data_IF_871892899179
#
_entry.id   IF_871892899179
#
_cell.length_a   1.000
_cell.length_b   1.000
_cell.length_c   1.000
_cell.angle_alpha   90.00
_cell.angle_beta   90.00
_cell.angle_gamma   90.00
#
_symmetry.space_group_name_H-M   'P 1'
#
loop_
_entity.id
_entity.type
_entity.pdbx_description
1 polymer ?
#
# COMPACT_ATOMS: atom_id res chain seq x y z
N UNK A 1 44.85 5.57 87.11
CA UNK A 1 43.71 4.88 86.68
C UNK A 1 43.26 5.75 85.93
N UNK A 2 43.25 6.31 84.44
CA UNK A 2 44.39 6.75 83.67
C UNK A 2 43.55 6.92 82.48
N UNK A 3 44.11 8.43 82.17
CA UNK A 3 44.02 8.97 80.44
C UNK A 3 43.18 10.13 80.37
N UNK A 4 43.58 11.71 80.29
CA UNK A 4 44.33 12.09 79.37
C UNK A 4 43.58 12.48 78.03
N UNK A 5 43.52 13.17 76.91
CA UNK A 5 43.65 14.80 77.39
C UNK A 5 43.29 15.94 76.35
N UNK A 6 42.77 16.46 76.28
CA UNK A 6 43.50 18.09 75.74
C UNK A 6 42.89 18.71 74.43
N UNK A 7 42.38 19.81 74.34
CA UNK A 7 42.16 21.15 73.91
C UNK A 7 41.83 21.07 72.53
N UNK A 8 41.45 22.44 71.48
CA UNK A 8 41.09 23.25 71.75
C UNK A 8 40.90 24.53 70.46
N UNK A 9 39.55 25.06 70.07
CA UNK A 9 39.49 26.51 68.96
C UNK A 9 40.22 26.24 67.82
N UNK A 10 39.60 27.13 67.42
CA UNK A 10 38.77 28.11 67.01
C UNK A 10 38.35 28.65 65.55
N UNK A 11 37.48 29.78 65.90
CA UNK A 11 37.02 30.70 64.39
C UNK A 11 36.47 30.70 62.90
N UNK A 12 35.74 31.37 62.12
CA UNK A 12 34.62 32.37 62.79
C UNK A 12 33.63 32.73 61.23
N UNK A 13 32.57 33.12 61.14
CA UNK A 13 32.00 34.08 60.61
C UNK A 13 30.26 34.32 60.40
N UNK A 14 29.99 35.39 61.03
CA UNK A 14 28.12 35.44 61.01
C UNK A 14 28.02 36.85 60.27
N UNK A 15 26.75 36.70 59.59
CA UNK A 15 25.97 37.75 58.93
C UNK A 15 24.59 37.12 58.93
N UNK A 16 23.65 38.66 59.49
CA UNK A 16 22.45 37.76 59.86
C UNK A 16 21.11 38.83 59.86
N UNK A 17 19.49 38.44 59.29
CA UNK A 17 18.35 39.13 59.67
C UNK A 17 18.02 40.43 59.07
N UNK A 18 16.80 40.34 58.31
CA UNK A 18 15.75 40.42 58.79
C UNK A 18 15.08 41.53 59.67
N UNK A 19 14.16 42.34 58.47
CA UNK A 19 13.24 43.36 59.25
C UNK A 19 12.16 43.29 59.55
N UNK A 20 11.36 44.48 60.22
CA UNK A 20 10.00 43.98 60.73
C UNK A 20 8.97 45.38 60.70
N UNK A 21 7.58 45.93 59.99
CA UNK A 21 6.97 46.41 60.09
C UNK A 21 6.92 48.20 59.94
N UNK A 22 5.76 48.77 59.83
CA UNK A 22 4.45 48.80 59.37
C UNK A 22 3.66 50.19 59.12
N UNK A 23 2.80 49.88 58.02
CA UNK A 23 1.68 50.44 58.11
C UNK A 23 1.48 51.16 56.73
N UNK A 24 0.07 51.28 56.16
CA UNK A 24 -1.44 51.91 55.79
C UNK A 24 -1.37 52.76 54.88
N UNK A 25 -2.34 52.19 53.37
CA UNK A 25 -2.65 52.84 52.56
C UNK A 25 -3.93 52.29 51.38
N UNK A 26 -4.68 52.47 51.33
CA UNK A 26 -6.09 52.21 50.39
C UNK A 26 -5.99 52.39 49.17
N UNK A 27 -6.63 52.51 48.19
CA UNK A 27 -6.46 51.29 47.03
C UNK A 27 -5.78 52.09 45.73
N UNK A 28 -5.55 51.60 44.60
CA UNK A 28 -6.09 52.34 43.36
C UNK A 28 -5.56 49.97 42.90
N UNK A 29 -6.80 50.79 41.74
CA UNK A 29 -7.20 49.19 40.97
C UNK A 29 -6.52 49.41 39.30
N UNK A 30 -5.66 48.01 39.86
CA UNK A 30 -5.08 47.49 38.23
C UNK A 30 -5.56 46.46 38.10
N UNK A 31 -6.09 45.99 37.01
CA UNK A 31 -7.38 45.08 36.85
C UNK A 31 -6.23 43.52 36.05
N UNK A 32 -6.78 42.75 36.62
CA UNK A 32 -6.97 41.43 35.73
C UNK A 32 -5.88 40.78 35.90
N UNK A 33 -6.04 39.39 37.69
CA UNK A 33 -5.71 37.87 37.05
C UNK A 33 -5.96 37.18 35.75
N UNK A 34 -5.29 36.78 35.15
CA UNK A 34 -5.48 35.53 33.86
C UNK A 34 -4.32 34.46 34.24
N UNK A 35 -5.64 33.43 34.71
CA UNK A 35 -4.67 31.83 34.92
C UNK A 35 -4.02 31.45 33.64
N UNK A 36 -3.03 31.19 33.41
CA UNK A 36 -2.50 30.88 32.14
C UNK A 36 -2.58 29.34 31.81
N UNK A 37 -4.21 29.27 31.34
CA UNK A 37 -3.94 28.36 30.94
C UNK A 37 -3.23 27.64 29.84
N UNK A 38 -2.61 26.49 30.04
CA UNK A 38 -1.76 25.83 28.88
C UNK A 38 -2.84 25.06 27.80
N UNK A 39 -2.44 25.95 26.10
CA UNK A 39 -2.64 25.19 25.44
C UNK A 39 -2.37 23.81 25.74
N UNK A 40 -3.82 23.10 24.89
CA UNK A 40 -3.81 21.88 24.46
C UNK A 40 -2.86 21.37 23.93
N UNK A 41 -1.26 20.48 24.13
CA UNK A 41 -0.24 20.41 23.17
C UNK A 41 -0.78 19.37 22.50
N UNK A 42 -1.01 19.71 21.14
CA UNK A 42 -1.22 19.13 19.66
C UNK A 42 -0.40 17.56 19.93
N UNK A 43 -0.47 16.23 19.73
CA UNK A 43 -0.23 15.50 20.03
C UNK A 43 1.45 15.38 18.80
N UNK A 44 2.23 15.62 19.23
CA UNK A 44 3.62 15.19 18.02
C UNK A 44 2.97 13.48 17.24
N UNK A 45 2.68 14.46 15.68
CA UNK A 45 2.70 13.00 14.98
C UNK A 45 3.99 11.64 15.11
N UNK A 46 3.02 10.66 15.75
CA UNK A 46 3.72 9.49 16.37
C UNK A 46 4.72 9.08 14.71
N UNK A 47 6.24 9.12 14.42
CA UNK A 47 6.43 8.39 13.36
C UNK A 47 6.48 7.17 13.30
N UNK A 48 5.48 6.75 12.53
CA UNK A 48 5.74 5.25 12.73
C UNK A 48 6.69 4.68 12.00
N UNK A 49 7.61 3.76 12.89
CA UNK A 49 8.70 2.93 12.62
C UNK A 49 9.27 2.26 11.37
N UNK A 50 7.58 1.26 10.85
CA UNK A 50 7.70 1.13 9.72
C UNK A 50 6.67 1.47 9.27
N UNK A 51 6.45 1.98 8.35
CA UNK A 51 4.89 2.55 7.59
C UNK A 51 4.43 1.53 6.55
N UNK A 52 4.90 0.63 6.03
CA UNK A 52 4.49 -0.79 5.70
C UNK A 52 4.47 -1.61 5.97
N UNK A 53 4.61 -1.72 7.69
CA UNK A 53 4.69 -3.02 8.44
C UNK A 53 2.69 -3.32 8.54
N UNK A 54 2.45 -4.23 8.85
CA UNK A 54 1.11 -4.47 9.12
C UNK A 54 0.54 -4.15 10.12
N UNK A 55 -0.90 -3.90 10.55
CA UNK A 55 -1.30 -2.52 11.58
C UNK A 55 -3.07 -3.10 10.99
N UNK A 56 -3.51 -2.31 12.75
CA UNK A 56 -5.12 -2.63 12.69
C UNK A 56 -6.09 -2.54 11.56
N UNK A 57 -7.12 -3.46 11.90
CA UNK A 57 -7.87 -3.12 10.69
C UNK A 57 -9.08 -2.47 11.51
N UNK A 58 -9.55 -1.61 10.85
CA UNK A 58 -10.48 -0.72 10.91
C UNK A 58 -11.46 -0.25 9.93
N UNK A 59 -12.71 0.05 10.01
CA UNK A 59 -14.06 0.59 9.28
C UNK A 59 -13.35 1.99 8.55
N UNK A 60 -13.54 1.66 7.29
CA UNK A 60 -13.77 3.21 7.15
C UNK A 60 -15.18 3.89 7.22
N UNK A 61 -14.41 5.38 7.10
CA UNK A 61 -15.19 6.32 7.85
C UNK A 61 -16.49 6.82 7.31
N UNK A 62 -16.39 6.08 5.98
CA UNK A 62 -17.58 6.46 5.65
C UNK A 62 -18.12 4.75 4.83
N UNK A 63 -18.11 4.15 5.87
CA UNK A 63 -18.41 2.75 5.26
C UNK A 63 -19.90 2.55 4.88
N UNK A 64 -20.76 3.25 5.15
CA UNK A 64 -21.96 3.35 4.57
C UNK A 64 -22.26 3.10 3.86
N UNK A 65 -21.67 4.25 2.82
CA UNK A 65 -21.63 4.97 1.31
C UNK A 65 -20.86 3.57 0.66
N UNK A 66 -20.07 3.27 0.96
CA UNK A 66 -19.44 1.35 0.22
C UNK A 66 -20.09 0.92 0.07
N UNK A 67 -20.86 0.25 1.57
CA UNK A 67 -22.23 -0.49 1.98
C UNK A 67 -23.07 -0.43 0.81
N UNK A 68 -23.65 0.62 1.17
CA UNK A 68 -24.80 1.05 0.09
C UNK A 68 -24.49 0.54 -1.39
N UNK A 69 -23.17 1.29 -1.84
CA UNK A 69 -22.78 0.62 -3.51
C UNK A 69 -22.77 -0.66 -3.70
N UNK A 70 -21.85 -1.51 -2.67
CA UNK A 70 -21.89 -2.94 -3.00
C UNK A 70 -23.03 -3.59 -2.75
N UNK A 71 -23.67 -3.13 -1.89
CA UNK A 71 -25.53 -3.77 -2.03
C UNK A 71 -26.12 -3.96 -3.42
N UNK A 72 -25.55 -2.79 -4.39
CA UNK A 72 -26.17 -2.81 -5.76
C UNK A 72 -25.31 -3.51 -6.37
N UNK A 73 -24.21 -4.52 -6.16
CA UNK A 73 -23.30 -5.01 -6.98
C UNK A 73 -23.52 -6.59 -6.87
N UNK A 74 -23.31 -7.62 -7.71
CA UNK A 74 -23.42 -9.04 -8.16
C UNK A 74 -22.16 -9.42 -7.58
N UNK A 75 -22.01 -10.71 -6.78
CA UNK A 75 -20.91 -11.42 -6.67
C UNK A 75 -20.59 -10.97 -5.07
N UNK A 76 -19.25 -11.35 -4.61
CA UNK A 76 -18.62 -11.28 -3.24
C UNK A 76 -17.69 -9.98 -3.64
N UNK A 77 -17.46 -9.33 -2.59
CA UNK A 77 -16.50 -8.10 -2.55
C UNK A 77 -16.14 -7.76 -1.44
N UNK A 78 -14.23 -7.33 -1.68
CA UNK A 78 -13.50 -7.14 -0.33
C UNK A 78 -12.45 -5.78 -1.07
N UNK A 79 -12.61 -4.56 -0.14
CA UNK A 79 -11.79 -3.08 -0.32
C UNK A 79 -10.97 -3.09 1.10
N UNK A 80 -9.93 -2.65 0.59
CA UNK A 80 -9.06 -2.30 1.55
C UNK A 80 -7.91 -1.24 1.29
N UNK A 81 -8.08 0.43 1.99
CA UNK A 81 -6.96 1.11 2.16
C UNK A 81 -6.32 1.79 3.21
N UNK A 82 -5.05 2.03 2.42
CA UNK A 82 -3.98 2.61 3.85
C UNK A 82 -3.79 3.77 3.28
N UNK A 83 -3.33 4.76 4.24
CA UNK A 83 -3.21 6.10 3.72
C UNK A 83 -1.55 6.25 4.31
N UNK A 84 -0.65 6.48 3.20
CA UNK A 84 0.87 6.17 3.73
C UNK A 84 1.07 7.30 5.36
N UNK A 85 1.95 6.20 6.21
CA UNK A 85 2.55 7.08 7.08
C UNK A 85 1.22 6.73 8.31
N UNK A 86 0.39 6.35 7.94
CA UNK A 86 -0.57 5.42 9.03
C UNK A 86 -0.38 4.40 9.17
N UNK A 87 -1.20 3.26 10.57
CA UNK A 87 -0.70 2.32 10.93
C UNK A 87 -2.13 1.63 10.52
N UNK A 88 -2.97 2.03 10.60
CA UNK A 88 -4.86 1.41 10.72
C UNK A 88 -4.90 1.13 8.85
N UNK A 89 -5.21 -0.30 8.62
CA UNK A 89 -5.52 -0.69 7.27
C UNK A 89 -7.07 -0.54 7.37
N UNK A 90 -7.98 0.35 6.65
CA UNK A 90 -9.56 0.53 6.18
C UNK A 90 -9.99 -0.81 5.64
N UNK A 91 -10.43 -1.80 6.21
CA UNK A 91 -11.35 -2.74 5.30
C UNK A 91 -12.74 -2.92 5.54
N UNK A 92 -13.53 -3.41 4.36
CA UNK A 92 -14.67 -3.28 3.90
C UNK A 92 -14.61 -4.56 3.69
N UNK A 93 -15.18 -6.12 4.10
CA UNK A 93 -15.79 -7.33 3.32
C UNK A 93 -16.99 -7.19 3.05
N UNK A 94 -17.74 -8.01 1.64
CA UNK A 94 -18.97 -7.89 1.54
C UNK A 94 -19.31 -9.26 0.82
N UNK A 95 -19.30 -10.36 1.92
CA UNK A 95 -19.56 -11.54 1.33
C UNK A 95 -18.10 -12.63 1.61
N UNK A 96 -17.13 -12.90 0.83
CA UNK A 96 -15.96 -13.76 1.16
C UNK A 96 -14.76 -12.47 1.74
N UNK A 97 -13.97 -13.09 2.45
CA UNK A 97 -12.58 -12.05 2.68
C UNK A 97 -11.11 -13.17 2.04
N UNK A 98 -11.04 -14.08 1.39
CA UNK A 98 -9.96 -14.44 0.69
C UNK A 98 -10.51 -14.55 -0.80
N UNK A 99 -9.58 -14.36 -2.25
CA UNK A 99 -9.91 -14.38 -3.63
C UNK A 99 -8.67 -14.83 -4.05
N UNK A 100 -9.20 -15.19 -5.03
CA UNK A 100 -8.22 -15.79 -5.83
C UNK A 100 -7.60 -14.80 -6.65
N UNK A 101 -5.76 -14.50 -6.14
CA UNK A 101 -5.09 -13.10 -6.87
C UNK A 101 -5.34 -13.14 -8.39
N UNK A 102 -5.57 -14.21 -9.22
CA UNK A 102 -5.44 -14.30 -10.57
C UNK A 102 -3.77 -13.31 -10.92
N UNK A 103 -3.26 -12.40 -11.31
CA UNK A 103 -2.45 -11.71 -11.65
C UNK A 103 -1.82 -10.58 -10.58
N UNK A 104 -2.66 -10.71 -9.34
CA UNK A 104 -1.93 -9.16 -8.63
C UNK A 104 -1.07 -9.86 -7.90
N UNK A 105 -0.57 -11.33 -7.91
CA UNK A 105 0.59 -12.05 -7.21
C UNK A 105 1.53 -11.81 -7.46
N UNK A 106 1.47 -11.05 -8.80
CA UNK A 106 3.19 -10.95 -9.56
C UNK A 106 3.98 -9.99 -8.64
N UNK A 107 3.33 -8.98 -7.84
CA UNK A 107 3.93 -8.16 -7.17
C UNK A 107 4.53 -8.85 -6.04
N UNK A 108 3.88 -10.11 -5.17
CA UNK A 108 4.87 -10.87 -4.41
C UNK A 108 6.10 -11.92 -4.87
N UNK A 109 5.72 -12.18 -6.22
CA UNK A 109 6.75 -12.27 -7.34
C UNK A 109 7.96 -11.48 -7.53
N UNK A 110 7.72 -10.20 -8.18
CA UNK A 110 8.65 -9.09 -8.16
C UNK A 110 9.56 -8.71 -6.67
N UNK A 111 8.60 -8.38 -5.43
CA UNK A 111 9.18 -8.26 -4.72
C UNK A 111 9.89 -9.42 -3.99
N UNK A 112 9.38 -10.11 -4.19
CA UNK A 112 10.55 -11.93 -3.53
C UNK A 112 11.94 -11.45 -4.05
N UNK A 113 11.73 -11.74 -5.57
CA UNK A 113 12.87 -11.69 -6.29
C UNK A 113 13.85 -10.44 -5.71
N UNK A 114 13.35 -8.86 -5.82
CA UNK A 114 14.31 -8.25 -4.67
C UNK A 114 14.51 -7.89 -3.09
N UNK A 115 13.97 -8.79 -2.42
CA UNK A 115 14.23 -9.53 -1.12
C UNK A 115 15.48 -10.62 -1.05
N UNK A 116 15.16 -11.35 -2.52
CA UNK A 116 16.32 -12.47 -2.54
C UNK A 116 17.67 -11.77 -2.75
N UNK A 117 17.45 -10.62 -3.95
CA UNK A 117 18.85 -9.99 -4.32
C UNK A 117 19.42 -9.43 -3.31
N UNK A 118 18.59 -8.28 -2.54
CA UNK A 118 19.19 -7.73 -1.24
C UNK A 118 19.71 -8.56 -0.15
N UNK A 119 19.15 -9.86 0.42
CA UNK A 119 19.71 -10.55 0.95
C UNK A 119 20.71 -11.42 0.55
N UNK A 120 21.37 -11.13 -0.74
CA UNK A 120 22.51 -11.71 -1.59
C UNK A 120 23.46 -10.17 -1.86
N UNK A 121 22.96 -9.42 -1.14
CA UNK A 121 23.86 -8.19 -1.04
C UNK A 121 24.19 -7.70 -2.17
N UNK A 122 23.38 -7.96 -3.41
CA UNK A 122 23.32 -7.51 -4.82
C UNK A 122 22.19 -7.06 -5.74
N UNK A 123 22.54 -6.19 -6.50
CA UNK A 123 21.45 -4.85 -7.18
C UNK A 123 20.83 -6.35 -8.57
N UNK A 124 19.06 -6.30 -9.02
CA UNK A 124 18.70 -6.71 -9.39
C UNK A 124 19.61 -6.76 -10.99
N UNK A 125 19.62 -8.41 -11.42
CA UNK A 125 20.09 -8.39 -12.55
C UNK A 125 19.94 -8.00 -14.01
N UNK A 126 20.57 -7.96 -14.90
CA UNK A 126 19.93 -7.59 -16.72
C UNK A 126 18.44 -8.72 -16.91
N UNK A 127 18.91 -10.53 -16.57
CA UNK A 127 17.84 -11.26 -16.41
C UNK A 127 16.87 -11.48 -15.81
N UNK A 128 16.54 -10.29 -14.09
CA UNK A 128 15.54 -10.54 -13.44
C UNK A 128 15.40 -9.53 -14.01
N UNK A 129 15.65 -8.20 -14.33
CA UNK A 129 14.89 -7.06 -15.13
C UNK A 129 13.99 -6.93 -16.49
N UNK A 130 14.71 -8.04 -17.21
CA UNK A 130 14.15 -8.68 -18.37
C UNK A 130 13.13 -9.58 -18.45
N UNK A 131 13.14 -10.22 -17.12
CA UNK A 131 11.73 -11.10 -17.00
C UNK A 131 10.15 -9.59 -15.75
N UNK A 132 11.26 -8.49 -14.89
CA UNK A 132 10.06 -7.93 -14.35
C UNK A 132 9.26 -7.42 -15.35
N UNK A 133 10.13 -6.42 -16.01
CA UNK A 133 9.13 -5.58 -17.22
C UNK A 133 8.17 -6.16 -17.53
N UNK A 134 8.64 -7.24 -18.86
CA UNK A 134 6.86 -7.74 -19.45
C UNK A 134 5.68 -8.75 -18.43
N UNK A 135 6.25 -8.47 -17.19
CA UNK A 135 5.68 -9.28 -16.08
C UNK A 135 4.58 -8.60 -15.48
N UNK A 136 5.20 -7.15 -14.97
CA UNK A 136 4.49 -5.93 -14.78
C UNK A 136 3.83 -5.30 -15.45
N UNK A 137 4.04 -4.96 -16.55
CA UNK A 137 4.00 -3.73 -17.65
C UNK A 137 2.72 -4.65 -18.58
N UNK A 138 3.09 -4.94 -18.79
CA UNK A 138 2.25 -6.31 -19.89
C UNK A 138 1.63 -7.55 -19.45
N UNK A 139 1.73 -8.26 -17.66
CA UNK A 139 1.17 -9.12 -17.15
C UNK A 139 1.51 -10.35 -18.01
N UNK A 140 2.79 -10.53 -18.01
CA UNK A 140 3.27 -11.68 -19.02
C UNK A 140 3.21 -13.11 -17.94
N UNK A 141 2.47 -13.99 -18.22
CA UNK A 141 2.60 -15.55 -17.84
C UNK A 141 4.01 -16.08 -17.40
N UNK A 142 4.42 -16.22 -19.16
CA UNK A 142 5.73 -16.75 -19.31
C UNK A 142 6.99 -16.14 -17.99
N UNK A 143 6.97 -15.02 -18.28
CA UNK A 143 7.76 -13.80 -17.48
C UNK A 143 8.00 -14.46 -15.95
N UNK A 144 6.46 -14.06 -15.82
CA UNK A 144 5.99 -14.67 -14.27
C UNK A 144 6.24 -16.45 -13.96
N UNK A 145 6.28 -17.09 -14.41
CA UNK A 145 6.72 -18.61 -14.43
C UNK A 145 8.19 -18.63 -14.12
N UNK A 146 8.54 -18.03 -15.40
CA UNK A 146 10.13 -17.96 -15.05
C UNK A 146 10.29 -17.50 -13.67
N UNK A 147 10.23 -16.48 -13.21
CA UNK A 147 10.56 -15.50 -11.88
C UNK A 147 10.03 -16.07 -10.61
N UNK A 148 8.91 -16.89 -11.08
CA UNK A 148 8.15 -18.06 -9.90
C UNK A 148 8.90 -19.22 -9.44
N UNK A 149 9.73 -20.02 -10.68
CA UNK A 149 10.40 -21.18 -10.66
C UNK A 149 12.18 -20.46 -10.12
N UNK A 150 12.47 -19.31 -10.19
CA UNK A 150 13.87 -18.99 -9.91
C UNK A 150 13.45 -18.49 -8.42
N UNK A 151 12.56 -18.01 -7.57
CA UNK A 151 12.61 -17.32 -6.59
C UNK A 151 12.18 -18.72 -5.42
N UNK A 152 12.09 -20.13 -6.18
CA UNK A 152 11.89 -21.63 -5.30
C UNK A 152 10.50 -21.39 -4.86
N UNK A 153 9.15 -20.52 -6.07
CA UNK A 153 8.22 -21.13 -6.28
C UNK A 153 7.74 -20.37 -4.57
N UNK A 154 6.45 -21.55 -4.59
CA UNK A 154 5.08 -20.78 -3.12
C UNK A 154 6.12 -20.98 -1.78
N UNK A 155 6.59 -21.53 -2.05
CA UNK A 155 7.87 -21.88 -0.40
C UNK A 155 8.47 -20.54 -0.33
N UNK A 156 9.29 -19.97 -1.50
CA UNK A 156 9.73 -18.83 -1.98
C UNK A 156 9.14 -17.36 -1.60
N UNK A 157 7.87 -17.51 -2.34
CA UNK A 157 7.33 -16.32 -2.02
C UNK A 157 6.71 -16.00 -0.88
N UNK A 158 6.33 -17.50 -0.08
CA UNK A 158 5.91 -17.25 1.11
C UNK A 158 6.53 -16.62 2.24
N UNK A 159 7.68 -17.20 1.98
CA UNK A 159 8.81 -16.27 3.29
C UNK A 159 8.84 -15.22 3.05
N UNK A 160 8.84 -14.52 1.76
CA UNK A 160 8.68 -13.17 1.77
C UNK A 160 7.65 -12.36 2.45
N UNK A 161 6.63 -12.95 1.73
CA UNK A 161 5.25 -12.60 2.62
C UNK A 161 5.47 -12.65 3.76
N UNK A 162 5.59 -13.28 4.11
CA UNK A 162 5.40 -13.39 6.13
C UNK A 162 6.94 -12.49 6.60
N UNK A 163 8.09 -12.16 6.08
CA UNK A 163 9.00 -10.87 5.67
C UNK A 163 8.55 -9.83 6.06
N UNK A 164 7.18 -9.78 5.46
CA UNK A 164 6.64 -8.85 5.01
C UNK A 164 5.33 -7.95 6.15
N UNK A 165 4.56 -9.42 6.53
CA UNK A 165 3.92 -9.79 7.40
C UNK A 165 2.51 -9.69 7.32
N UNK A 166 2.53 -10.13 5.39
CA UNK A 166 1.29 -10.90 4.80
C UNK A 166 1.16 -12.26 5.35
N UNK A 167 0.83 -12.68 6.09
CA UNK A 167 0.38 -13.97 6.33
C UNK A 167 -0.98 -14.53 6.33
N UNK A 168 -2.13 -14.14 5.54
CA UNK A 168 -3.14 -14.33 5.15
C UNK A 168 -3.06 -14.84 3.82
N UNK A 169 -2.30 -15.33 2.83
CA UNK A 169 -2.40 -15.66 1.78
C UNK A 169 -1.75 -17.24 1.96
N UNK A 170 -3.14 -17.82 1.07
CA UNK A 170 -2.91 -19.52 0.78
C UNK A 170 -2.50 -19.70 -0.83
N UNK A 171 -1.34 -20.16 -0.73
CA UNK A 171 -0.72 -20.81 -2.09
C UNK A 171 -1.26 -22.24 -2.26
N UNK A 172 -1.86 -22.27 -3.92
CA UNK A 172 -2.59 -23.10 -4.13
C UNK A 172 -1.94 -24.58 -4.32
N UNK A 173 -1.88 -26.09 -3.83
CA UNK A 173 -2.02 -26.39 -3.77
C UNK A 173 -0.63 -27.76 -4.52
N UNK A 174 -0.85 -27.23 -6.05
CA UNK A 174 -0.70 -27.93 -6.84
C UNK A 174 0.01 -26.97 -7.59
N UNK A 175 0.61 -25.89 -6.91
CA UNK A 175 1.78 -24.92 -7.40
C UNK A 175 1.33 -23.74 -8.30
N UNK A 176 0.51 -23.57 -8.53
CA UNK A 176 -0.61 -22.59 -9.59
C UNK A 176 -0.49 -20.95 -8.89
N UNK A 177 1.11 -20.75 -9.32
CA UNK A 177 1.21 -19.12 -8.23
C UNK A 177 -0.42 -18.41 -8.78
N UNK A 178 -1.02 -18.56 -9.94
CA UNK A 178 -2.53 -17.37 -9.95
C UNK A 178 -3.67 -17.99 -9.32
N UNK A 179 -3.54 -19.28 -8.77
CA UNK A 179 -4.88 -19.58 -8.03
C UNK A 179 -4.27 -19.13 -6.12
N UNK A 180 -2.90 -18.50 -6.13
CA UNK A 180 -3.03 -18.28 -4.67
C UNK A 180 -4.16 -17.58 -4.10
N UNK A 181 -4.78 -17.96 -2.47
CA UNK A 181 -5.64 -16.97 -2.29
C UNK A 181 -5.41 -15.77 -1.31
N UNK A 182 -5.70 -14.58 -1.25
CA UNK A 182 -5.69 -13.63 -0.44
C UNK A 182 -6.48 -12.76 0.45
N UNK A 183 -6.09 -12.39 1.35
CA UNK A 183 -6.85 -10.78 1.78
C UNK A 183 -6.76 -9.63 0.87
N UNK A 184 -7.34 -8.44 0.89
CA UNK A 184 -7.42 -7.68 0.55
C UNK A 184 -6.49 -6.50 1.54
N UNK A 185 -6.55 -7.30 3.00
CA UNK A 185 -6.17 -6.37 3.58
C UNK A 185 -4.00 -6.79 3.16
N UNK A 186 -4.03 -8.11 3.05
CA UNK A 186 -2.26 -8.77 2.84
C UNK A 186 -1.81 -8.02 1.60
N UNK A 187 -2.88 -7.92 0.64
CA UNK A 187 -2.46 -7.50 -0.68
C UNK A 187 -2.16 -5.44 -0.47
N UNK A 188 -2.60 -5.08 0.50
CA UNK A 188 -2.28 -3.53 0.52
C UNK A 188 -1.03 -3.42 1.58
N UNK A 189 -0.47 -4.68 2.35
CA UNK A 189 0.84 -4.58 2.99
C UNK A 189 1.85 -5.03 1.87
N UNK A 190 1.55 -6.19 1.17
CA UNK A 190 2.70 -5.64 -0.17
C UNK A 190 2.64 -4.63 -0.63
N UNK A 191 1.84 -3.70 -1.34
CA UNK A 191 2.13 -2.68 -2.75
C UNK A 191 2.56 -1.87 -1.00
N UNK A 192 2.13 -1.50 -0.11
CA UNK A 192 3.12 -0.40 0.83
C UNK A 192 4.45 -0.68 0.93
N UNK A 193 4.88 -2.17 0.59
CA UNK A 193 6.43 -2.71 0.76
C UNK A 193 7.20 -1.99 -0.39
N UNK A 194 6.56 -1.59 -1.83
CA UNK A 194 6.64 -0.64 -2.66
C UNK A 194 6.96 0.49 -2.16
N UNK A 195 5.84 1.10 -1.79
CA UNK A 195 5.34 2.87 -1.89
C UNK A 195 5.85 3.28 -0.88
N UNK A 196 5.92 2.47 1.06
CA UNK A 196 6.22 3.38 2.03
C UNK A 196 7.62 2.86 2.25
N UNK A 197 8.42 3.41 3.03
CA UNK A 197 9.83 3.09 3.36
C UNK A 197 9.93 2.05 4.45
N UNK A 198 10.44 1.38 3.96
CA UNK A 198 10.90 -0.01 4.64
C UNK A 198 12.51 -0.48 4.50
N UNK A 199 12.54 -1.45 5.67
CA UNK A 199 14.29 -1.84 5.68
C UNK A 199 14.47 -3.24 5.02
N UNK A 200 13.02 -3.99 4.07
CA UNK A 200 13.02 -4.67 3.79
C UNK A 200 13.15 -4.97 2.41
N UNK A 201 13.05 -4.31 1.17
CA UNK A 201 13.38 -4.00 -0.17
C UNK A 201 14.11 -2.20 -0.18
N UNK A 202 15.14 -2.29 -0.23
CA UNK A 202 16.19 -1.26 -0.83
C UNK A 202 15.32 -0.18 -1.52
N UNK A 203 15.83 1.20 -1.55
CA UNK A 203 14.79 2.17 -1.92
C UNK A 203 15.13 1.82 -3.57
N UNK A 204 16.10 1.76 -4.11
CA UNK A 204 16.53 1.68 -5.40
C UNK A 204 15.63 0.74 -6.14
N UNK A 205 15.63 -0.24 -5.70
CA UNK A 205 14.22 -1.70 -6.03
C UNK A 205 12.79 -1.21 -5.73
N UNK A 206 12.40 -0.70 -5.31
CA UNK A 206 10.95 -0.11 -4.57
C UNK A 206 11.42 1.10 -5.72
N UNK A 207 12.30 1.99 -5.93
CA UNK A 207 11.46 3.13 -7.21
C UNK A 207 12.25 2.39 -7.97
N UNK A 208 12.22 1.27 -8.83
CA UNK A 208 12.25 0.17 -10.09
C UNK A 208 11.05 -0.15 -9.92
N UNK A 209 10.46 -1.08 -8.62
CA UNK A 209 8.99 -1.52 -9.26
C UNK A 209 7.99 -0.41 -9.58
N UNK A 210 7.98 0.99 -8.75
CA UNK A 210 6.97 2.00 -8.82
C UNK A 210 7.32 2.33 -10.43
N UNK A 211 8.48 2.60 -11.10
CA UNK A 211 8.16 3.14 -12.47
C UNK A 211 7.67 1.30 -13.26
N UNK A 212 7.68 0.54 -13.21
CA UNK A 212 7.42 -0.65 -14.00
C UNK A 212 5.54 -0.49 -12.99
N UNK A 213 5.25 0.01 -11.94
CA UNK A 213 3.79 -0.24 -12.56
C UNK A 213 3.08 1.04 -12.78
N UNK A 214 4.05 2.24 -12.72
CA UNK A 214 3.33 3.22 -13.85
C UNK A 214 3.73 3.03 -15.12
N UNK A 215 4.00 2.03 -15.39
CA UNK A 215 4.57 1.81 -17.29
C UNK A 215 3.52 1.06 -17.56
N UNK A 216 2.23 0.36 -17.05
CA UNK A 216 1.60 -0.42 -17.10
C UNK A 216 0.60 -0.12 -18.83
N UNK A 217 0.79 -1.11 -19.40
CA UNK A 217 0.05 -1.32 -20.95
C UNK A 217 -1.17 -0.09 -20.88
N UNK A 218 -1.95 0.76 -21.29
CA UNK A 218 -2.93 1.24 -21.34
C UNK A 218 -3.84 0.83 -21.06
N UNK A 219 -4.40 -0.50 -21.53
CA UNK A 219 -5.43 -1.96 -21.52
C UNK A 219 -5.36 -2.49 -20.03
N UNK A 220 -4.68 -2.24 -19.40
CA UNK A 220 -4.11 -2.92 -18.00
C UNK A 220 -4.55 -1.63 -17.04
N UNK A 221 -4.61 -0.35 -17.75
CA UNK A 221 -5.04 0.52 -16.51
C UNK A 221 -6.62 0.89 -16.51
N UNK A 222 -7.13 0.17 -15.09
CA UNK A 222 -8.65 0.40 -14.78
C UNK A 222 -8.56 -0.45 -13.12
N UNK A 223 -9.92 -0.01 -13.24
CA UNK A 223 -10.10 -0.68 -11.79
C UNK A 223 -9.63 0.48 -10.15
N UNK A 224 -9.10 -0.20 -9.42
CA UNK A 224 -8.62 0.74 -8.57
C UNK A 224 -8.22 2.24 -8.55
N UNK A 225 -7.28 2.80 -9.64
CA UNK A 225 -7.06 3.64 -10.76
C UNK A 225 -8.20 5.01 -10.81
N UNK A 226 -9.07 4.30 -11.12
CA UNK A 226 -10.63 5.33 -11.28
C UNK A 226 -10.85 6.37 -10.14
N UNK A 227 -10.40 7.66 -10.23
CA UNK A 227 -10.43 8.75 -9.38
C UNK A 227 -8.77 9.06 -8.73
N UNK A 228 -7.70 8.65 -9.16
CA UNK A 228 -6.52 8.85 -8.91
C UNK A 228 -5.88 9.17 -9.98
N UNK A 229 -4.73 9.97 -9.46
CA UNK A 229 -4.21 10.29 -10.76
C UNK A 229 -2.67 9.81 -10.32
N UNK A 230 -2.29 9.83 -12.18
CA UNK A 230 -0.73 9.28 -12.53
C UNK A 230 -0.92 8.02 -11.24
N UNK A 231 -1.57 6.90 -11.58
CA UNK A 231 -1.52 5.76 -10.17
C UNK A 231 -0.49 4.75 -10.66
N UNK A 232 -0.46 3.91 -9.54
CA UNK A 232 0.48 3.24 -10.10
C UNK A 232 -0.05 1.58 -9.79
N UNK A 233 -0.40 0.81 -10.56
CA UNK A 233 -1.56 -0.65 -10.78
C UNK A 233 -0.93 -1.29 -11.02
N UNK A 234 -1.64 -2.64 -10.37
CA UNK A 234 -1.29 -3.92 -11.16
C UNK A 234 -3.15 -4.68 -10.56
N UNK A 235 -3.31 -5.02 -12.03
CA UNK A 235 -4.50 -5.98 -12.24
C UNK A 235 -4.41 -7.03 -11.91
N UNK A 236 -5.81 -7.94 -12.06
CA UNK A 236 -5.72 -9.62 -12.19
C UNK A 236 -6.91 -9.80 -12.25
N UNK A 237 -7.29 -10.87 -13.48
CA UNK A 237 -8.23 -11.95 -13.62
C UNK A 237 -8.23 -12.92 -14.15
N UNK A 238 -9.70 -13.62 -13.62
CA UNK A 238 -9.47 -15.10 -14.47
C UNK A 238 -10.85 -15.57 -14.57
N UNK A 239 -11.45 -16.55 -15.75
CA UNK A 239 -12.36 -16.91 -15.52
C UNK A 239 -12.31 -18.58 -15.05
N UNK A 240 -13.26 -19.14 -13.68
CA UNK A 240 -13.22 -20.03 -13.35
C UNK A 240 -14.42 -20.96 -13.81
N UNK A 241 -14.19 -21.97 -13.48
CA UNK A 241 -15.76 -22.86 -13.24
C UNK A 241 -16.93 -22.16 -11.87
N UNK A 242 -16.25 -21.68 -11.21
CA UNK A 242 -16.92 -20.69 -10.17
C UNK A 242 -17.09 -19.46 -10.55
N UNK A 243 -16.75 -18.99 -11.69
CA UNK A 243 -16.89 -18.00 -12.07
C UNK A 243 -15.73 -16.93 -12.47
N UNK A 244 -15.74 -15.63 -12.47
CA UNK A 244 -14.79 -14.72 -12.46
C UNK A 244 -14.72 -13.65 -11.37
N UNK A 245 -13.07 -14.30 -11.40
CA UNK A 245 -12.28 -13.31 -10.19
C UNK A 245 -11.18 -12.22 -10.76
N UNK A 246 -11.65 -10.91 -10.27
CA UNK A 246 -11.50 -9.86 -10.61
C UNK A 246 -10.86 -8.73 -9.42
N UNK A 247 -9.53 -8.69 -9.86
CA UNK A 247 -9.00 -7.96 -9.02
C UNK A 247 -8.13 -6.53 -9.35
N UNK A 248 -7.71 -5.35 -8.63
CA UNK A 248 -7.23 -4.53 -8.86
C UNK A 248 -6.22 -3.96 -7.69
N UNK A 249 -4.89 -3.39 -7.54
CA UNK A 249 -4.20 -3.23 -6.79
C UNK A 249 -4.02 -1.80 -7.21
N UNK A 250 -3.64 -0.12 -6.60
CA UNK A 250 -3.46 0.78 -7.30
C UNK A 250 -3.25 1.42 -5.87
N UNK A 251 -1.98 2.81 -6.56
CA UNK A 251 -1.72 3.34 -5.20
C UNK A 251 -1.19 4.90 -5.59
N UNK A 252 -0.94 5.88 -5.34
CA UNK A 252 -0.57 7.22 -5.61
C UNK A 252 0.65 7.58 -5.37
N UNK A 253 1.64 6.66 -5.52
CA UNK A 253 3.04 7.20 -5.15
C UNK A 253 3.25 7.19 -3.70
N UNK A 254 4.45 7.54 -4.19
CA UNK A 254 5.48 7.32 -1.86
C UNK A 254 4.49 8.22 -0.97
N UNK A 255 3.41 8.78 -1.10
CA UNK A 255 3.02 9.81 -0.38
C UNK A 255 0.93 9.46 -1.37
N UNK A 256 0.18 9.59 -0.13
CA UNK A 256 -1.40 9.64 -0.14
C UNK A 256 -2.09 8.43 0.00
N UNK A 257 -2.24 7.19 -0.80
CA UNK A 257 -3.11 6.01 -0.20
C UNK A 257 -2.49 4.85 -1.53
N UNK A 258 -2.69 3.28 -0.82
CA UNK A 258 -2.68 2.35 -1.40
C UNK A 258 -4.33 1.89 -1.25
N UNK A 259 -4.83 1.23 -2.26
CA UNK A 259 -6.45 1.14 -2.36
C UNK A 259 -6.42 -0.59 -3.23
N UNK A 260 -7.30 -1.19 -2.86
CA UNK A 260 -7.07 -2.30 -3.42
C UNK A 260 -8.87 -2.93 -3.32
N UNK A 261 -9.22 -3.83 -4.65
CA UNK A 261 -10.35 -4.08 -4.55
C UNK A 261 -10.22 -5.46 -5.15
N UNK A 262 -10.98 -6.37 -4.20
CA UNK A 262 -11.49 -8.13 -4.83
C UNK A 262 -12.72 -8.24 -4.90
N UNK A 263 -12.62 -9.04 -6.12
CA UNK A 263 -14.06 -9.43 -6.34
C UNK A 263 -14.14 -10.62 -7.05
N UNK A 264 -14.95 -11.52 -6.75
CA UNK A 264 -15.69 -12.83 -6.84
C UNK A 264 -17.24 -13.18 -7.69
N UNK A 265 -17.20 -13.45 -8.75
CA UNK A 265 -19.08 -13.89 -8.48
C UNK A 265 -19.14 -14.25 -9.74
N UNK A 266 -20.01 -15.99 -9.26
CA UNK A 266 -20.08 -17.03 -10.38
C UNK A 266 -21.21 -16.70 -11.51
N UNK A 267 -21.73 -14.99 -11.36
CA UNK A 267 -22.88 -14.76 -12.38
C UNK A 267 -22.42 -13.29 -13.45
N UNK A 268 -22.14 -12.31 -12.44
CA UNK A 268 -21.71 -11.67 -12.88
C UNK A 268 -20.41 -11.75 -14.13
N UNK A 269 -20.44 -10.88 -15.15
CA UNK A 269 -19.43 -10.74 -16.62
C UNK A 269 -17.89 -10.37 -15.82
N UNK A 270 -17.20 -10.37 -16.13
CA UNK A 270 -15.74 -9.57 -15.73
C UNK A 270 -16.13 -8.04 -15.86
N UNK A 271 -17.04 -7.57 -16.82
CA UNK A 271 -16.97 -6.38 -17.24
C UNK A 271 -17.93 -5.41 -15.62
N UNK A 272 -18.97 -6.25 -15.36
CA UNK A 272 -19.48 -5.56 -14.05
C UNK A 272 -18.68 -5.61 -12.81
N UNK A 273 -17.54 -6.39 -12.54
CA UNK A 273 -16.35 -6.76 -11.60
C UNK A 273 -15.26 -5.59 -11.95
N UNK A 274 -15.16 -5.11 -12.79
CA UNK A 274 -14.49 -3.89 -13.11
C UNK A 274 -15.26 -2.52 -12.58
N UNK A 275 -16.57 -2.54 -13.39
CA UNK A 275 -17.21 -1.27 -13.21
C UNK A 275 -17.50 -1.21 -11.36
N UNK A 276 -17.86 -2.71 -10.54
CA UNK A 276 -17.58 -2.55 -9.25
C UNK A 276 -16.63 -1.87 -8.44
N UNK A 277 -15.00 -2.18 -9.15
CA UNK A 277 -13.82 -2.00 -8.13
C UNK A 277 -13.87 -0.73 -8.87
N UNK A 278 -14.12 0.30 -10.19
CA UNK A 278 -14.05 1.17 -10.02
C UNK A 278 -14.84 2.55 -9.19
N UNK A 279 -16.37 1.62 -8.83
CA UNK A 279 -17.07 2.55 -7.86
C UNK A 279 -16.06 2.91 -6.82
N UNK A 280 -15.65 1.36 -6.19
CA UNK A 280 -15.68 1.70 -4.57
C UNK A 280 -14.23 2.62 -4.79
N UNK A 281 -13.07 2.12 -5.86
CA UNK A 281 -12.19 3.47 -6.29
C UNK A 281 -12.80 4.94 -6.08
N UNK A 282 -13.65 5.65 -6.83
CA UNK A 282 -14.46 6.55 -6.82
C UNK A 282 -14.65 6.88 -5.64
N UNK A 283 -15.23 6.74 -4.46
CA UNK A 283 -16.15 6.42 -3.80
C UNK A 283 -14.60 6.59 -2.55
N UNK A 284 -13.80 6.32 -2.49
CA UNK A 284 -12.54 6.10 -1.67
C UNK A 284 -12.15 7.35 -2.06
N UNK A 285 -11.53 7.73 -3.63
CA UNK A 285 -10.73 9.26 -4.09
C UNK A 285 -11.87 10.59 -3.29
N UNK A 286 -12.93 10.45 -3.29
CA UNK A 286 -13.31 11.44 -2.92
C UNK A 286 -13.82 11.72 -1.59
N UNK A 287 -13.15 10.32 -0.69
CA UNK A 287 -12.60 11.26 0.32
C UNK A 287 -11.25 11.43 0.97
N UNK A 288 -10.27 11.81 -0.02
CA UNK A 288 -8.97 11.45 0.05
C UNK A 288 -8.35 13.18 -0.44
N UNK A 289 -7.87 13.92 0.33
CA UNK A 289 -7.78 15.24 -0.53
C UNK A 289 -6.91 15.82 -1.58
N UNK A 290 -7.66 16.70 -2.17
CA UNK A 290 -7.10 16.99 -3.65
C UNK A 290 -6.22 17.12 -4.07
N UNK A 291 -5.13 17.56 -3.06
CA UNK A 291 -3.92 17.60 -3.78
C UNK A 291 -3.46 16.19 -4.19
N UNK A 292 -4.05 15.25 -3.71
CA UNK A 292 -3.83 13.76 -4.05
C UNK A 292 -4.73 13.15 -5.87
N UNK A 293 -5.64 14.01 -6.18
CA UNK A 293 -6.66 13.65 -7.10
C UNK A 293 -7.09 15.06 -7.94
N UNK A 294 -6.37 16.02 -8.48
CA UNK A 294 -6.84 16.72 -9.75
C UNK A 294 -5.60 17.20 -10.35
N UNK A 295 -5.50 16.97 -11.68
CA UNK A 295 -4.10 17.46 -12.58
C UNK A 295 -3.61 18.66 -13.01
N UNK A 296 -2.90 18.83 -12.83
CA UNK A 296 -2.44 20.69 -13.63
C UNK A 296 -2.50 20.03 -15.09
N UNK A 297 -2.63 20.80 -15.87
CA UNK A 297 -3.03 20.87 -17.26
C UNK A 297 -1.68 20.36 -18.43
N UNK A 298 -1.95 19.74 -19.08
CA UNK A 298 -0.80 18.71 -19.96
C UNK A 298 0.02 19.74 -20.73
N UNK A 299 1.45 19.67 -20.21
CA UNK A 299 2.24 20.09 -21.06
C UNK A 299 2.83 19.17 -22.74
N UNK A 300 2.62 20.03 -23.61
CA UNK A 300 2.78 19.77 -25.22
C UNK A 300 4.72 19.34 -25.41
N UNK A 301 4.65 18.26 -25.88
CA UNK A 301 5.39 17.77 -26.98
C UNK A 301 5.89 16.30 -26.96
N UNK A 302 4.97 15.58 -28.04
CA UNK A 302 5.59 14.01 -28.28
C UNK A 302 6.91 14.28 -28.84
N UNK A 303 8.07 12.90 -28.48
CA UNK A 303 8.60 12.24 -29.74
C UNK A 303 8.48 10.90 -29.95
N UNK A 304 8.38 10.90 -31.46
CA UNK A 304 8.76 9.45 -32.05
C UNK A 304 8.95 8.43 -31.19
N UNK A 305 7.64 7.14 -31.93
CA UNK A 305 8.20 5.48 -31.66
C UNK A 305 8.90 5.32 -32.70
N UNK A 306 9.75 4.53 -32.21
CA UNK A 306 10.97 3.61 -33.02
C UNK A 306 10.40 1.81 -32.84
N UNK A 307 9.61 1.69 -33.92
CA UNK A 307 8.56 0.55 -33.92
C UNK A 307 9.97 -0.89 -33.60
N UNK A 308 9.41 -1.43 -32.87
CA UNK A 308 9.90 -2.90 -32.38
C UNK A 308 9.24 -4.06 -33.33
N UNK A 309 10.36 -5.23 -33.49
CA UNK A 309 9.71 -6.24 -34.09
C UNK A 309 8.77 -7.28 -34.07
N UNK A 310 8.16 -7.66 -35.09
CA UNK A 310 7.11 -8.52 -34.95
C UNK A 310 7.09 -9.67 -34.14
N UNK A 311 6.35 -10.38 -33.55
CA UNK A 311 6.47 -11.66 -33.10
C UNK A 311 6.47 -13.03 -33.90
N UNK A 312 7.17 -13.60 -33.83
CA UNK A 312 6.95 -15.01 -34.55
C UNK A 312 6.02 -15.84 -34.13
N UNK A 313 4.77 -16.14 -35.02
CA UNK A 313 4.01 -17.47 -34.82
C UNK A 313 4.60 -18.42 -34.69
N UNK A 314 4.18 -19.06 -32.92
CA UNK A 314 3.98 -20.49 -32.70
C UNK A 314 2.89 -20.49 -32.13
N UNK A 315 2.26 -21.40 -32.62
CA UNK A 315 0.42 -21.37 -32.18
C UNK A 315 0.47 -22.12 -30.60
N UNK A 316 -0.75 -22.10 -30.33
CA UNK A 316 -1.20 -22.75 -29.52
C UNK A 316 -2.44 -22.27 -28.88
N UNK A 317 -3.45 -23.17 -28.80
CA UNK A 317 -5.32 -22.98 -29.04
C UNK A 317 -4.97 -22.57 -27.43
N UNK A 318 -5.41 -21.73 -27.08
CA UNK A 318 -6.12 -21.21 -25.11
C UNK A 318 -6.57 -20.48 -25.62
N UNK A 319 -8.20 -20.62 -25.56
CA UNK A 319 -9.26 -19.75 -25.06
C UNK A 319 -9.36 -18.18 -24.93
N UNK A 320 -9.49 -17.59 -26.06
CA UNK A 320 -9.25 -16.12 -26.24
C UNK A 320 -11.77 -15.77 -25.76
N UNK A 321 -11.09 -15.80 -24.83
CA UNK A 321 -12.37 -14.78 -24.47
C UNK A 321 -12.26 -13.43 -24.68
N UNK A 322 -13.14 -12.31 -25.87
CA UNK A 322 -12.76 -10.88 -25.63
C UNK A 322 -13.44 -9.95 -24.75
N UNK A 323 -13.30 -9.17 -24.39
CA UNK A 323 -13.47 -7.98 -23.42
C UNK A 323 -13.58 -6.62 -23.88
N UNK A 324 -14.16 -6.01 -23.21
CA UNK A 324 -14.35 -4.64 -23.45
C UNK A 324 -14.29 -3.87 -22.46
N UNK A 325 -13.42 -3.13 -21.93
CA UNK A 325 -13.81 -2.29 -20.88
C UNK A 325 -14.32 -0.98 -21.25
N UNK A 326 -15.62 -0.70 -20.25
CA UNK A 326 -16.08 0.38 -21.11
C UNK A 326 -15.17 2.22 -20.65
N UNK A 327 -14.91 2.35 -21.65
CA UNK A 327 -14.13 3.88 -21.49
C UNK A 327 -12.78 3.79 -22.98
N UNK A 328 -11.99 2.64 -23.17
CA UNK A 328 -10.44 2.23 -23.62
C UNK A 328 -11.00 1.95 -25.17
N UNK A 329 -10.03 2.44 -26.29
CA UNK A 329 -10.14 1.80 -27.57
C UNK A 329 -9.36 0.40 -27.97
N UNK A 330 -10.27 -0.71 -28.23
CA UNK A 330 -9.81 -1.76 -29.06
C UNK A 330 -7.91 -2.45 -28.38
N UNK A 331 -8.08 -2.93 -27.32
CA UNK A 331 -7.22 -4.13 -27.45
C UNK A 331 -7.37 -5.45 -26.97
N UNK A 332 -6.67 -6.61 -26.82
CA UNK A 332 -6.55 -8.30 -27.22
C UNK A 332 -5.65 -8.83 -25.77
N UNK A 333 -6.61 -9.57 -25.11
CA UNK A 333 -4.88 -10.34 -23.88
C UNK A 333 -5.44 -11.48 -23.56
N UNK A 334 -4.56 -12.54 -23.50
CA UNK A 334 -4.32 -13.63 -22.81
C UNK A 334 -5.01 -13.89 -21.78
N UNK A 335 -5.63 -14.77 -21.14
CA UNK A 335 -6.79 -15.66 -20.07
C UNK A 335 -5.85 -16.62 -20.05
N UNK A 336 -5.45 -17.10 -18.63
CA UNK A 336 -5.24 -18.83 -18.30
C UNK A 336 -5.75 -19.81 -19.44
#
# INVERSE_FOLDING_TARGET
MSGKALFSRRTALGGLLIATGAAIGLPAVQAANRPDHPEPRRPAPTRVANPAAPGPYVTFPYQNELKKYLNTRDGEQSVAMRVHGQRNIHVLNHGATHYITASIIKLAIMETVMIQAAGEKRQLSGAEKNLLVPMIENSSNDAATALWNRVGRADGVRRAMHRMGATHTTFDPDDHWGLTSTTAADQVVLADHIFCPNKIIPESMRAYARELMSSVAEDQDWGMTAGMRSPYVKNGWLPRDDGWHVNSVASTGTKGYTAVGLTHSTTAPMEDLVETIEGMARIIARHQPRSVTTPPPPPSARPTQTAAPAPQAVGDDHGHIPFRAPGTRDVWIQAF
#
